data_IF_050567759711
#
_entry.id   IF_050567759711
#
_cell.length_a   1.000
_cell.length_b   1.000
_cell.length_c   1.000
_cell.angle_alpha   90.00
_cell.angle_beta   90.00
_cell.angle_gamma   90.00
#
_symmetry.space_group_name_H-M   'P 1'
#
loop_
_entity.id
_entity.type
_entity.pdbx_description
1 polymer ?
#
# COMPACT_ATOMS: atom_id res chain seq x y z
N UNK A 1 -6.72 5.43 7.38
CA UNK A 1 -6.11 4.08 6.99
C UNK A 1 -5.28 3.81 8.25
N UNK A 2 -5.45 2.60 8.07
CA UNK A 2 -4.30 1.81 9.37
C UNK A 2 -3.21 1.57 8.73
N UNK A 3 -1.59 1.68 8.84
CA UNK A 3 -0.61 1.34 8.60
C UNK A 3 -0.51 -0.56 7.84
N UNK A 4 -0.05 -0.76 6.40
CA UNK A 4 -0.12 -2.26 6.30
C UNK A 4 1.46 -2.86 6.57
N UNK A 5 0.71 -3.80 7.37
CA UNK A 5 2.14 -4.80 8.00
C UNK A 5 2.45 -5.57 7.03
N UNK A 6 4.29 -6.24 7.29
CA UNK A 6 4.53 -6.94 6.19
C UNK A 6 3.83 -8.11 5.98
N UNK A 7 3.01 -8.55 4.25
CA UNK A 7 2.77 -9.50 4.27
C UNK A 7 1.18 -9.42 3.73
N UNK A 8 0.92 -8.18 4.14
CA UNK A 8 -0.62 -7.76 4.22
C UNK A 8 -0.86 -7.05 2.91
N UNK A 9 -0.14 -6.38 2.01
CA UNK A 9 -0.27 -5.88 1.52
C UNK A 9 -1.13 -6.42 0.05
N UNK A 10 -0.44 -7.39 -0.46
CA UNK A 10 -1.45 -7.97 -1.60
C UNK A 10 -3.00 -8.80 -1.01
N UNK A 11 -3.08 -8.05 -0.12
CA UNK A 11 -4.95 -8.50 0.53
C UNK A 11 -5.65 -7.27 0.49
N UNK A 12 -4.61 -6.11 0.74
CA UNK A 12 -5.67 -4.98 0.97
C UNK A 12 -5.47 -4.12 -0.20
N UNK A 13 -4.50 -4.12 -1.36
CA UNK A 13 -4.21 -3.45 -2.59
C UNK A 13 -4.22 -4.11 -4.00
N UNK A 14 -4.98 -4.53 -4.64
CA UNK A 14 -4.55 -4.79 -5.86
C UNK A 14 -3.44 -4.01 -6.11
N UNK A 15 -3.88 -3.39 -6.84
CA UNK A 15 -2.29 -2.69 -7.56
C UNK A 15 -2.21 -1.15 -6.70
N UNK A 16 -0.94 -0.62 -7.52
CA UNK A 16 -0.52 0.45 -7.36
C UNK A 16 -0.14 1.63 -8.69
N UNK A 17 -0.47 2.21 -9.14
CA UNK A 17 0.28 2.94 -10.37
C UNK A 17 0.42 4.35 -10.30
N UNK A 18 1.45 5.17 -10.74
CA UNK A 18 2.11 6.20 -11.07
C UNK A 18 2.04 6.92 -11.74
N UNK A 19 0.99 8.17 -12.26
CA UNK A 19 1.46 8.74 -13.88
C UNK A 19 2.13 10.03 -13.38
N UNK A 20 2.80 9.96 -14.40
CA UNK A 20 4.01 11.27 -14.20
C UNK A 20 3.04 12.44 -14.38
N UNK A 21 3.28 13.89 -14.08
CA UNK A 21 2.56 14.91 -13.95
C UNK A 21 2.70 15.81 -15.40
N UNK A 22 4.03 15.70 -15.74
CA UNK A 22 4.46 16.69 -16.21
C UNK A 22 4.24 15.92 -18.02
N UNK A 23 4.72 14.50 -18.26
CA UNK A 23 4.68 13.34 -19.18
C UNK A 23 3.38 12.63 -19.60
N UNK A 24 2.69 12.74 -18.24
CA UNK A 24 1.82 11.96 -18.37
C UNK A 24 1.79 10.33 -18.62
N UNK A 25 3.26 9.76 -18.53
CA UNK A 25 3.65 8.36 -18.48
C UNK A 25 2.86 7.54 -17.19
N UNK A 26 2.91 6.52 -17.59
CA UNK A 26 2.14 5.77 -16.47
C UNK A 26 3.14 4.16 -16.10
N UNK A 27 3.20 3.88 -15.08
CA UNK A 27 3.82 2.85 -14.61
C UNK A 27 3.29 2.12 -13.15
N UNK A 28 2.62 1.05 -13.88
CA UNK A 28 2.54 -0.06 -12.70
C UNK A 28 4.01 -0.19 -11.73
N UNK A 29 3.35 -0.21 -10.56
CA UNK A 29 4.63 -0.64 -9.02
C UNK A 29 4.41 -2.00 -8.96
N UNK A 30 5.38 -1.92 -8.75
CA UNK A 30 5.69 -3.84 -8.27
C UNK A 30 5.85 -3.70 -6.92
N UNK A 31 5.63 -4.96 -6.02
CA UNK A 31 5.77 -5.55 -4.86
C UNK A 31 7.19 -6.66 -4.75
N UNK A 32 7.39 -7.03 -3.74
CA UNK A 32 8.57 -7.81 -3.12
C UNK A 32 8.24 -8.51 -2.10
N UNK A 33 7.80 -9.95 -2.66
CA UNK A 33 7.56 -10.92 -1.61
C UNK A 33 6.79 -10.91 -0.80
N UNK A 34 6.94 -10.45 0.43
CA UNK A 34 6.27 -10.20 1.93
C UNK A 34 6.21 -8.43 2.21
N UNK A 35 6.64 -7.57 1.10
CA UNK A 35 6.95 -6.04 1.43
C UNK A 35 5.29 -5.55 1.55
N UNK A 36 6.03 -4.66 2.65
CA UNK A 36 4.42 -3.76 2.41
C UNK A 36 4.36 -2.43 1.76
N UNK A 37 5.57 -2.33 0.92
CA UNK A 37 6.43 -0.96 0.21
C UNK A 37 5.74 -1.69 -1.53
N UNK A 38 5.05 -0.70 -2.67
CA UNK A 38 5.50 -0.76 -4.00
C UNK A 38 6.94 -0.18 -4.36
N UNK A 39 7.06 -0.58 -5.25
CA UNK A 39 8.39 -0.47 -6.32
C UNK A 39 8.57 0.54 -7.22
N UNK A 40 8.78 1.37 -7.37
CA UNK A 40 9.19 1.79 -8.55
C UNK A 40 10.27 0.97 -9.19
N UNK A 41 10.47 1.13 -10.70
CA UNK A 41 11.36 0.98 -11.68
C UNK A 41 12.87 1.64 -11.11
N UNK A 42 13.59 1.24 -11.23
CA UNK A 42 15.13 1.63 -10.48
C UNK A 42 15.38 2.67 -11.57
N UNK A 43 16.19 4.52 -11.05
CA UNK A 43 16.50 4.72 -12.05
C UNK A 43 17.95 5.24 -11.97
N UNK A 44 18.84 5.61 -12.41
CA UNK A 44 20.18 5.73 -12.57
C UNK A 44 20.40 7.75 -12.77
N UNK A 45 21.07 8.20 -11.77
CA UNK A 45 20.88 9.95 -11.82
C UNK A 45 22.60 9.81 -11.28
N UNK A 46 23.37 10.15 -12.33
CA UNK A 46 24.71 9.92 -12.50
C UNK A 46 25.43 9.11 -11.79
N UNK A 47 26.37 9.12 -10.57
CA UNK A 47 26.65 7.78 -9.88
C UNK A 47 26.05 7.43 -8.85
N UNK A 48 24.82 7.31 -9.02
CA UNK A 48 23.73 6.78 -7.95
C UNK A 48 22.41 5.90 -9.08
N UNK A 49 22.26 4.91 -8.33
CA UNK A 49 21.20 4.26 -8.84
C UNK A 49 19.89 4.28 -7.33
N UNK A 50 19.01 4.61 -7.99
CA UNK A 50 17.75 4.96 -7.02
C UNK A 50 16.82 4.21 -6.93
N UNK A 51 16.05 3.96 -6.17
CA UNK A 51 14.83 3.28 -5.76
C UNK A 51 14.08 3.77 -5.19
N UNK A 52 12.96 4.86 -5.63
CA UNK A 52 11.79 4.95 -4.68
C UNK A 52 11.11 3.87 -4.69
N UNK A 53 10.83 3.95 -3.44
CA UNK A 53 9.39 3.31 -2.92
C UNK A 53 8.03 3.97 -2.50
N UNK A 54 6.54 2.91 -2.15
CA UNK A 54 6.03 3.47 -1.52
C UNK A 54 5.77 2.76 -0.30
N UNK A 55 5.91 3.53 0.78
CA UNK A 55 5.76 2.91 2.49
C UNK A 55 4.67 2.99 2.73
N UNK A 56 3.93 1.83 3.02
CA UNK A 56 2.47 1.89 3.55
C UNK A 56 2.35 1.53 5.15
N UNK A 57 3.78 1.50 5.63
CA UNK A 57 3.73 1.06 6.83
C UNK A 57 3.86 2.43 7.75
N UNK A 58 4.48 3.70 6.97
CA UNK A 58 4.50 4.78 7.52
C UNK A 58 3.23 6.22 6.40
N UNK A 59 2.67 5.79 7.14
CA UNK A 59 1.32 6.72 6.73
C UNK A 59 0.74 8.02 7.13
N UNK A 60 0.85 9.39 6.37
CA UNK A 60 0.54 10.89 6.70
C UNK A 60 -0.87 10.74 7.28
N UNK A 61 -1.26 11.81 8.03
CA UNK A 61 -2.43 12.17 8.26
C UNK A 61 -3.41 11.84 7.45
N UNK A 62 -3.69 11.89 6.14
CA UNK A 62 -4.68 11.35 5.10
C UNK A 62 -4.54 10.09 5.12
N UNK A 63 -3.78 9.21 5.36
CA UNK A 63 -3.56 7.71 5.51
C UNK A 63 -2.96 7.63 3.90
N UNK A 64 -2.27 8.81 3.36
CA UNK A 64 -1.09 8.15 2.28
C UNK A 64 0.26 7.64 2.49
N UNK A 65 0.86 7.15 1.92
CA UNK A 65 1.68 6.27 1.83
C UNK A 65 3.35 7.44 1.75
N UNK A 66 4.22 6.69 3.01
CA UNK A 66 5.49 8.09 2.49
C UNK A 66 6.26 7.67 1.38
N UNK A 67 6.87 8.50 0.41
CA UNK A 67 7.96 8.34 -0.53
C UNK A 67 8.96 7.98 -0.04
N UNK A 68 9.67 6.97 0.16
CA UNK A 68 10.78 6.46 0.13
C UNK A 68 12.24 6.71 -0.86
N UNK A 69 13.04 6.94 -0.72
CA UNK A 69 14.31 6.99 -1.55
C UNK A 69 15.43 6.16 -1.22
N UNK A 70 15.92 5.17 -1.77
CA UNK A 70 17.03 4.22 -1.46
C UNK A 70 17.81 4.90 -2.39
N UNK A 71 19.17 5.11 -1.85
CA UNK A 71 20.32 5.49 -2.68
C UNK A 71 21.16 4.28 -2.91
N UNK A 72 21.90 3.87 -4.51
CA UNK A 72 22.92 2.94 -4.34
C UNK A 72 24.13 3.74 -5.30
N UNK A 73 25.25 3.26 -5.13
CA UNK A 73 26.32 3.65 -6.09
C UNK A 73 26.61 2.78 -6.87
N UNK A 74 26.79 3.42 -7.85
CA UNK A 74 26.45 2.63 -9.69
C UNK A 74 27.44 1.45 -9.62
N UNK A 75 28.79 2.13 -9.15
CA UNK A 75 29.97 0.93 -9.47
C UNK A 75 30.07 0.06 -8.72
N UNK A 76 29.28 0.10 -7.37
CA UNK A 76 29.26 -1.15 -6.57
C UNK A 76 28.06 -1.79 -6.35
N UNK A 77 27.02 -0.92 -6.53
CA UNK A 77 25.66 -1.05 -6.05
C UNK A 77 25.11 -1.33 -4.69
N UNK A 78 25.94 -0.85 -4.18
CA UNK A 78 25.88 -1.09 -1.99
C UNK A 78 25.04 0.25 -2.13
N UNK A 79 23.92 -0.22 -1.29
CA UNK A 79 23.39 0.99 -0.78
C UNK A 79 24.17 2.07 0.07
N UNK A 80 24.04 3.29 -0.28
CA UNK A 80 24.36 4.07 0.57
C UNK A 80 23.64 4.96 1.64
N UNK A 81 24.44 5.18 2.75
CA UNK A 81 23.55 5.80 4.03
C UNK A 81 22.77 7.18 3.78
N UNK A 82 21.79 7.31 4.57
CA UNK A 82 20.69 8.25 4.05
C UNK A 82 21.65 9.73 5.10
N UNK A 83 22.99 10.23 4.83
CA UNK A 83 23.10 10.94 5.27
C UNK A 83 23.75 12.10 4.28
N UNK A 84 23.92 13.12 4.98
CA UNK A 84 24.19 14.29 4.40
C UNK A 84 23.01 15.07 3.07
N UNK A 85 23.24 15.16 1.89
CA UNK A 85 22.63 15.49 1.28
C UNK A 85 21.22 14.52 0.81
N UNK A 86 21.65 13.49 0.86
CA UNK A 86 20.47 12.19 1.05
C UNK A 86 19.23 12.23 1.84
N UNK A 87 19.95 12.92 3.07
CA UNK A 87 18.60 12.16 4.20
C UNK A 87 17.63 13.64 3.97
N UNK A 88 17.48 14.41 3.57
CA UNK A 88 16.05 15.26 3.78
C UNK A 88 15.17 14.68 2.19
N UNK A 89 15.91 13.59 1.22
CA UNK A 89 15.23 12.84 0.49
C UNK A 89 15.18 11.95 0.25
N UNK A 90 15.48 11.08 1.42
CA UNK A 90 14.75 9.79 1.97
C UNK A 90 13.51 9.79 2.06
N UNK A 91 12.87 10.41 2.74
CA UNK A 91 11.32 10.53 3.46
C UNK A 91 10.10 11.67 2.56
N UNK A 92 9.42 11.34 1.79
CA UNK A 92 8.68 12.86 0.92
C UNK A 92 7.26 12.22 0.95
N UNK A 93 6.78 13.61 1.41
CA UNK A 93 5.20 13.41 2.11
C UNK A 93 4.57 14.17 0.54
N UNK A 94 3.15 14.13 0.65
CA UNK A 94 2.30 14.17 -0.46
C UNK A 94 1.94 16.04 -0.12
N UNK A 95 2.36 16.48 -1.46
CA UNK A 95 1.86 18.01 -0.91
C UNK A 95 0.76 18.33 -1.41
N UNK A 96 -0.15 17.35 -1.51
CA UNK A 96 -1.76 17.63 -1.61
C UNK A 96 -2.12 16.39 -0.45
N UNK A 97 -2.93 17.17 0.35
CA UNK A 97 -3.49 16.23 1.69
C UNK A 97 -4.43 15.24 0.94
N UNK A 98 -5.40 15.72 0.10
CA UNK A 98 -6.65 15.12 -0.33
C UNK A 98 -5.96 14.49 -1.70
N UNK A 99 -5.38 14.23 -2.16
CA UNK A 99 -4.24 13.78 -3.17
C UNK A 99 -3.03 13.02 -3.07
N UNK A 100 -2.90 11.72 -3.10
CA UNK A 100 -1.41 10.88 -3.44
C UNK A 100 -0.53 11.98 -4.69
N UNK A 101 0.01 12.63 -4.46
CA UNK A 101 0.55 13.54 -5.32
C UNK A 101 1.88 13.82 -4.42
N UNK A 102 3.15 13.54 -5.56
CA UNK A 102 4.24 13.40 -4.58
C UNK A 102 5.12 14.58 -5.87
N UNK A 103 6.39 15.26 -5.24
CA UNK A 103 7.21 15.91 -6.19
C UNK A 103 8.41 15.59 -5.81
N UNK A 104 9.33 14.81 -6.16
CA UNK A 104 10.60 14.22 -5.39
C UNK A 104 11.41 15.22 -6.35
N UNK A 105 12.73 15.45 -6.01
CA UNK A 105 13.99 15.89 -6.95
C UNK A 105 14.83 15.70 -5.77
N UNK A 106 16.04 15.89 -7.02
CA UNK A 106 18.18 15.18 -6.66
C UNK A 106 18.32 15.23 -7.58
N UNK A 107 19.41 16.42 -7.72
CA UNK A 107 20.54 17.23 -8.56
C UNK A 107 19.74 17.88 -9.85
N UNK A 108 18.81 18.40 -9.78
CA UNK A 108 17.88 18.85 -11.09
C UNK A 108 17.10 18.34 -11.43
N UNK A 109 16.77 16.82 -11.15
CA UNK A 109 16.10 15.55 -11.83
C UNK A 109 14.88 16.28 -11.00
N UNK A 110 13.90 16.79 -11.42
CA UNK A 110 12.32 16.49 -11.24
C UNK A 110 11.26 15.71 -11.54
N UNK A 111 10.93 14.97 -10.24
CA UNK A 111 10.15 14.10 -10.73
C UNK A 111 8.44 14.24 -9.73
N UNK A 112 7.83 14.69 -10.48
CA UNK A 112 6.23 15.29 -10.01
C UNK A 112 4.87 13.64 -10.91
N UNK A 113 4.37 13.11 -9.39
CA UNK A 113 3.60 12.26 -10.06
C UNK A 113 2.25 11.93 -8.81
N UNK A 114 1.19 11.27 -9.54
CA UNK A 114 0.48 11.30 -8.80
C UNK A 114 0.11 9.64 -8.60
N UNK A 115 -0.13 9.13 -6.98
CA UNK A 115 -0.61 7.95 -7.31
C UNK A 115 -1.97 7.13 -6.98
N UNK A 116 -2.15 6.22 -7.97
CA UNK A 116 -3.79 5.49 -8.62
C UNK A 116 -3.88 4.20 -7.53
N UNK A 117 -4.60 4.10 -6.82
CA UNK A 117 -4.93 2.20 -6.16
C UNK A 117 -5.90 2.17 -6.37
N UNK A 118 -5.91 0.81 -6.68
CA UNK A 118 -7.02 -0.04 -7.18
C UNK A 118 -7.15 -1.07 -5.29
N UNK A 119 -8.09 -0.88 -4.70
CA UNK A 119 -7.58 -1.64 -3.44
C UNK A 119 -9.03 -2.94 -3.88
N UNK A 120 -8.48 -3.97 -2.92
CA UNK A 120 -9.23 -5.62 -2.87
C UNK A 120 -10.26 -5.14 -2.18
N UNK A 121 -11.74 -5.27 -1.99
CA UNK A 121 -13.00 -5.24 -1.89
C UNK A 121 -12.85 -6.81 -1.27
N UNK A 122 -12.99 -6.98 -0.34
CA UNK A 122 -13.21 -8.45 0.26
C UNK A 122 -15.14 -8.29 1.28
N UNK A 123 -15.62 -8.77 0.65
CA UNK A 123 -17.29 -8.90 1.10
C UNK A 123 -17.33 -10.03 1.56
N UNK A 124 -17.71 -9.88 3.05
CA UNK A 124 -17.73 -11.16 3.88
C UNK A 124 -19.39 -11.32 4.58
N UNK A 125 -20.22 -12.17 4.13
CA UNK A 125 -21.28 -12.36 4.51
C UNK A 125 -21.13 -13.61 4.96
N UNK A 126 -22.18 -13.77 6.64
CA UNK A 126 -22.28 -14.94 7.41
C UNK A 126 -23.69 -14.78 7.60
N UNK A 127 -24.57 -16.16 6.92
CA UNK A 127 -25.76 -16.60 6.85
C UNK A 127 -25.61 -17.44 7.98
N UNK A 128 -26.67 -17.06 9.04
CA UNK A 128 -26.90 -17.94 9.95
C UNK A 128 -28.05 -18.82 9.68
N UNK A 129 -28.14 -20.24 9.79
CA UNK A 129 -29.98 -20.92 9.29
C UNK A 129 -29.86 -21.44 10.76
N UNK A 130 -31.06 -21.21 11.22
CA UNK A 130 -31.70 -21.99 12.59
C UNK A 130 -32.73 -22.93 12.15
N UNK A 131 -33.12 -24.29 12.94
CA UNK A 131 -34.38 -24.40 12.47
C UNK A 131 -34.67 -25.34 13.79
N UNK A 132 -35.55 -25.63 13.64
CA UNK A 132 -36.61 -25.90 15.60
C UNK A 132 -37.33 -27.01 15.51
N UNK A 133 -37.32 -27.77 16.05
CA UNK A 133 -38.10 -29.17 15.98
C UNK A 133 -38.97 -29.12 17.36
N UNK A 134 -40.12 -29.11 17.44
CA UNK A 134 -41.11 -29.33 18.59
C UNK A 134 -41.58 -30.34 18.73
N UNK A 135 -41.88 -31.41 19.76
CA UNK A 135 -42.50 -32.20 19.43
C UNK A 135 -43.67 -32.31 20.99
N UNK A 136 -44.88 -32.70 20.40
CA UNK A 136 -45.93 -32.45 21.57
C UNK A 136 -45.93 -33.77 22.00
N UNK A 137 -46.05 -34.86 22.78
CA UNK A 137 -46.62 -36.06 23.40
C UNK A 137 -48.18 -36.29 23.87
N UNK A 138 -49.31 -36.98 23.44
CA UNK A 138 -50.67 -36.97 23.41
C UNK A 138 -50.66 -38.31 23.95
N UNK A 139 -51.45 -38.35 25.08
CA UNK A 139 -51.66 -40.18 25.63
C UNK A 139 -53.52 -39.91 26.25
N UNK A 140 -54.43 -40.55 25.71
CA UNK A 140 -55.92 -40.55 25.58
C UNK A 140 -56.30 -39.19 25.18
N UNK A 141 -55.75 -38.13 24.32
CA UNK A 141 -56.58 -36.59 24.24
C UNK A 141 -56.15 -35.81 24.65
N UNK A 142 -55.00 -36.39 26.34
CA UNK A 142 -54.91 -35.38 26.70
C UNK A 142 -52.94 -35.08 26.69
N UNK A 143 -52.66 -33.78 26.59
CA UNK A 143 -51.20 -33.14 26.31
C UNK A 143 -50.58 -34.16 27.63
N UNK A 144 -49.20 -34.43 27.78
CA UNK A 144 -48.43 -34.90 28.74
C UNK A 144 -47.50 -33.88 28.76
N UNK A 145 -47.72 -32.64 29.48
CA UNK A 145 -46.39 -31.66 30.30
C UNK A 145 -45.37 -32.99 30.82
N UNK A 146 -44.27 -32.89 30.37
CA UNK A 146 -43.14 -33.69 30.94
C UNK A 146 -42.98 -32.83 31.91
#
# INVERSE_FOLDING_TARGET
MIPIRKGQLKNVIHTACVVRLDTGEKQLLSTKGDSYCHFFKPISIEDYNLQLRLDWSDLDAGGHPTLDADFYDVATNKKLRNTGELRPLHHTQTNNPSLRVYEWEFRGYKWPFKVIISWLVIVKESIQVTDSVSCEVFRNDLKVDE
#
